data_IF_214379916148
#
_entry.id   IF_214379916148
#
_cell.length_a   1.000
_cell.length_b   1.000
_cell.length_c   1.000
_cell.angle_alpha   90.00
_cell.angle_beta   90.00
_cell.angle_gamma   90.00
#
_symmetry.space_group_name_H-M   'P 1'
#
loop_
_entity.id
_entity.type
_entity.pdbx_description
1 polymer ?
#
# COMPACT_ATOMS: atom_id res chain seq x y z
N UNK A 1 2.67 14.33 12.05
CA UNK A 1 2.89 14.81 10.75
C UNK A 1 3.78 13.83 10.26
N UNK A 2 3.54 12.93 9.18
CA UNK A 2 4.93 11.62 8.80
C UNK A 2 6.27 12.11 8.54
N UNK A 3 7.21 11.56 9.47
CA UNK A 3 8.28 11.54 8.62
C UNK A 3 8.67 10.85 7.58
N UNK A 4 8.92 11.87 6.22
CA UNK A 4 9.17 10.98 5.23
C UNK A 4 10.36 11.23 4.09
N UNK A 5 10.70 10.14 3.50
CA UNK A 5 11.74 10.43 1.94
C UNK A 5 11.17 11.10 0.71
N UNK A 6 11.51 11.90 -0.39
CA UNK A 6 11.14 12.17 -1.13
C UNK A 6 12.23 11.99 -2.60
N UNK A 7 11.70 11.34 -3.61
CA UNK A 7 12.34 11.70 -4.60
C UNK A 7 11.57 12.51 -5.94
N UNK A 8 12.14 13.65 -6.45
CA UNK A 8 11.42 14.85 -7.32
C UNK A 8 11.36 13.78 -7.99
N UNK A 9 10.51 13.86 -9.18
CA UNK A 9 10.72 13.83 -10.90
C UNK A 9 11.47 14.36 -11.62
N UNK A 10 12.09 13.24 -12.59
CA UNK A 10 13.52 13.93 -13.00
C UNK A 10 12.49 14.87 -14.25
N UNK A 11 11.44 14.62 -14.60
CA UNK A 11 11.07 15.62 -15.69
C UNK A 11 9.79 16.27 -14.71
N UNK A 12 10.31 17.58 -14.89
CA UNK A 12 9.12 18.70 -14.91
C UNK A 12 7.83 18.25 -14.65
N UNK A 13 6.86 18.62 -14.04
CA UNK A 13 5.54 18.80 -14.36
C UNK A 13 5.06 19.48 -13.12
N UNK A 14 4.26 20.51 -13.51
CA UNK A 14 3.41 21.72 -12.59
C UNK A 14 2.41 20.91 -11.78
N UNK A 15 2.07 19.60 -12.28
CA UNK A 15 1.04 18.88 -11.64
C UNK A 15 1.33 17.33 -11.50
N UNK A 16 2.96 17.00 -11.03
CA UNK A 16 3.05 15.98 -11.12
C UNK A 16 2.52 14.32 -10.31
N UNK A 17 3.01 13.32 -11.07
CA UNK A 17 1.86 12.36 -10.28
C UNK A 17 2.39 11.69 -8.93
N UNK A 18 1.73 11.46 -8.26
CA UNK A 18 2.97 10.56 -6.95
C UNK A 18 2.32 9.17 -6.84
N UNK A 19 3.49 8.50 -5.74
CA UNK A 19 3.15 8.10 -5.50
C UNK A 19 3.70 7.47 -4.45
N UNK A 20 2.90 6.91 -3.03
CA UNK A 20 3.02 6.96 -1.44
C UNK A 20 3.39 5.54 -1.48
N UNK A 21 4.64 5.31 -0.59
CA UNK A 21 5.01 4.11 -0.09
C UNK A 21 4.92 3.96 0.93
N UNK A 22 4.13 2.50 1.61
CA UNK A 22 3.44 1.91 2.95
C UNK A 22 4.91 0.83 3.18
N UNK A 23 5.74 1.10 4.31
CA UNK A 23 6.35 0.04 4.51
C UNK A 23 5.55 -1.00 5.25
N UNK A 24 6.54 -2.43 5.58
CA UNK A 24 5.76 -3.53 6.47
C UNK A 24 5.91 -3.04 8.07
N UNK A 25 5.84 -4.06 8.97
CA UNK A 25 5.90 -4.18 10.45
C UNK A 25 6.97 -4.04 11.02
N UNK A 26 7.65 -3.50 11.48
CA UNK A 26 8.56 -3.32 11.88
C UNK A 26 10.23 -3.10 11.20
N UNK A 27 9.71 -2.33 9.80
CA UNK A 27 10.43 -1.56 8.46
C UNK A 27 10.49 -0.04 9.10
N UNK A 28 10.51 0.76 7.84
CA UNK A 28 10.47 2.18 7.80
C UNK A 28 10.78 2.35 6.50
N UNK A 29 10.93 3.91 6.42
CA UNK A 29 10.58 4.68 5.21
C UNK A 29 12.14 4.57 4.40
N UNK A 30 13.36 4.13 4.57
CA UNK A 30 14.05 3.85 3.99
C UNK A 30 13.82 2.39 2.55
N UNK A 31 13.27 1.74 3.34
CA UNK A 31 13.09 0.13 2.97
C UNK A 31 12.11 0.09 1.16
N UNK A 32 11.00 -0.03 1.14
CA UNK A 32 10.44 0.58 -0.25
C UNK A 32 11.34 1.63 -1.19
N UNK A 33 11.85 2.65 -0.69
CA UNK A 33 12.46 3.75 -1.08
C UNK A 33 13.41 2.89 -1.98
N UNK A 34 14.42 1.70 -1.25
CA UNK A 34 15.29 1.22 -2.42
C UNK A 34 14.88 1.08 -3.98
N UNK A 35 13.83 1.21 -4.28
CA UNK A 35 13.37 1.08 -5.19
C UNK A 35 12.97 1.87 -6.16
N UNK A 36 12.84 2.76 -5.96
CA UNK A 36 11.98 4.38 -5.78
C UNK A 36 13.25 4.47 -7.93
N UNK A 37 14.91 4.45 -7.66
CA UNK A 37 15.40 4.84 -8.95
C UNK A 37 15.32 3.61 -10.01
N UNK A 38 14.41 2.40 -9.82
CA UNK A 38 13.95 1.46 -10.60
C UNK A 38 12.64 1.68 -11.68
N UNK A 39 11.77 2.94 -10.79
CA UNK A 39 10.45 3.63 -11.11
C UNK A 39 10.31 4.47 -11.85
N UNK A 40 9.37 4.89 -12.77
CA UNK A 40 8.89 6.05 -14.05
C UNK A 40 9.74 7.41 -13.55
N UNK A 41 10.36 7.72 -14.39
CA UNK A 41 10.78 8.96 -13.95
C UNK A 41 10.45 10.21 -13.91
N UNK A 42 8.75 10.18 -14.09
CA UNK A 42 7.81 11.16 -14.24
C UNK A 42 7.18 11.32 -12.35
N UNK A 43 7.42 10.46 -11.90
CA UNK A 43 7.05 10.01 -10.69
C UNK A 43 7.39 10.82 -9.50
N UNK A 44 6.42 11.53 -8.43
CA UNK A 44 7.23 12.08 -7.42
C UNK A 44 6.58 10.72 -6.30
N UNK A 45 8.48 10.66 -5.93
CA UNK A 45 7.80 9.48 -5.03
C UNK A 45 8.45 9.82 -3.73
N UNK A 46 7.32 9.23 -2.57
CA UNK A 46 7.32 9.58 -1.36
C UNK A 46 7.39 8.48 -0.52
N UNK A 47 8.24 8.02 0.32
CA UNK A 47 7.95 6.59 1.51
C UNK A 47 8.14 7.62 2.68
N UNK A 48 6.67 6.99 3.62
CA UNK A 48 6.19 7.54 4.95
C UNK A 48 6.83 6.54 5.75
N UNK A 49 7.07 6.76 6.93
CA UNK A 49 7.34 5.88 8.40
C UNK A 49 6.39 6.02 8.82
N UNK A 50 5.81 4.90 9.35
CA UNK A 50 4.98 4.42 10.37
C UNK A 50 5.35 5.50 11.52
N UNK A 51 3.81 5.85 12.26
CA UNK A 51 3.95 6.32 13.67
C UNK A 51 4.55 5.91 14.92
N UNK A 52 4.20 4.57 14.81
CA UNK A 52 4.32 3.72 16.46
C UNK A 52 5.82 2.97 16.11
N UNK A 53 6.52 3.53 16.92
CA UNK A 53 8.03 3.34 17.11
C UNK A 53 8.38 1.98 18.02
N UNK A 54 8.90 0.70 17.27
CA UNK A 54 9.21 -0.32 18.20
C UNK A 54 10.33 -0.50 19.26
N UNK A 55 10.49 -1.23 20.47
CA UNK A 55 11.23 -1.27 20.96
C UNK A 55 12.49 -2.04 20.66
N UNK A 56 12.81 -2.70 19.81
CA UNK A 56 13.92 -3.46 19.09
C UNK A 56 14.26 -3.04 17.67
N UNK A 57 13.37 -1.73 17.57
CA UNK A 57 13.80 -1.07 16.15
C UNK A 57 12.55 -1.33 15.06
N UNK A 58 12.88 -0.19 14.06
CA UNK A 58 11.48 -0.53 13.31
C UNK A 58 10.41 0.44 13.71
N UNK A 59 9.67 0.11 12.88
CA UNK A 59 8.18 1.30 12.93
C UNK A 59 6.94 0.19 12.26
N UNK A 60 6.02 0.78 13.33
CA UNK A 60 4.67 0.09 12.55
C UNK A 60 3.67 0.91 12.33
N UNK A 61 2.28 0.66 11.76
CA UNK A 61 1.29 1.18 11.49
C UNK A 61 0.14 0.90 12.55
N UNK A 62 0.56 0.12 13.07
CA UNK A 62 -0.43 -0.37 14.38
C UNK A 62 0.07 -1.58 14.95
N UNK A 63 0.00 -1.55 16.22
CA UNK A 63 0.36 -2.87 16.72
C UNK A 63 -0.02 -4.28 16.41
N UNK A 64 0.74 -5.59 16.51
CA UNK A 64 0.52 -6.35 15.94
C UNK A 64 0.26 -7.51 17.55
N UNK A 65 -0.69 -8.16 18.10
CA UNK A 65 -0.69 -8.79 19.88
C UNK A 65 -0.52 -10.07 19.02
N UNK A 66 -0.61 -11.19 20.21
CA UNK A 66 -0.34 -12.53 20.16
C UNK A 66 -1.88 -13.08 21.20
N UNK A 67 -2.89 -14.10 20.80
CA UNK A 67 -3.54 -14.23 21.39
C UNK A 67 -3.24 -15.42 22.29
N UNK A 68 -4.23 -16.09 23.42
CA UNK A 68 -3.99 -17.00 24.05
C UNK A 68 -3.42 -18.49 23.25
N UNK A 69 -3.58 -18.58 21.93
CA UNK A 69 -3.51 -19.38 21.21
C UNK A 69 -2.32 -19.25 20.57
N UNK A 70 -1.42 -18.31 20.21
CA UNK A 70 -0.19 -17.43 19.61
C UNK A 70 -1.43 -17.21 18.43
N UNK A 71 -2.46 -16.63 18.48
CA UNK A 71 -2.76 -16.11 16.49
C UNK A 71 -2.49 -15.02 17.14
N UNK A 72 -1.84 -14.12 15.46
CA UNK A 72 -1.95 -12.79 15.76
C UNK A 72 -2.81 -12.17 15.45
N UNK A 73 -3.12 -10.83 16.02
CA UNK A 73 -4.48 -10.20 16.25
C UNK A 73 -3.92 -8.48 16.30
N UNK A 74 -4.43 -7.80 14.79
CA UNK A 74 -4.11 -6.39 14.65
C UNK A 74 -5.18 -5.71 15.68
N UNK A 75 -4.20 -4.54 15.92
CA UNK A 75 -5.28 -3.36 17.19
C UNK A 75 -5.87 -2.63 15.25
N UNK A 76 -7.17 -3.23 15.48
CA UNK A 76 -8.17 -2.85 14.23
C UNK A 76 -8.54 -1.15 14.75
N UNK A 77 -8.32 -0.53 15.87
CA UNK A 77 -8.43 0.91 16.17
C UNK A 77 -7.15 1.53 15.74
N UNK A 78 -5.93 1.45 15.73
CA UNK A 78 -4.73 2.04 15.81
C UNK A 78 -4.43 1.80 14.27
N UNK A 79 -5.10 0.62 13.43
CA UNK A 79 -5.41 1.17 11.90
C UNK A 79 -5.98 1.60 11.81
N UNK A 80 -7.34 1.90 11.83
CA UNK A 80 -8.31 3.40 11.54
C UNK A 80 -7.53 4.40 11.50
N UNK A 81 -6.99 4.60 12.83
CA UNK A 81 -6.56 6.24 13.26
C UNK A 81 -5.51 6.23 12.05
N UNK A 82 -4.85 4.99 11.81
CA UNK A 82 -3.45 5.20 10.81
C UNK A 82 -3.84 5.70 9.48
N UNK A 83 -4.79 5.45 9.75
CA UNK A 83 -5.71 5.36 7.92
C UNK A 83 -6.16 6.57 7.66
N UNK A 84 -6.97 7.06 8.71
CA UNK A 84 -7.19 8.61 8.78
C UNK A 84 -6.76 9.81 8.80
N UNK A 85 -4.76 9.23 9.26
CA UNK A 85 -3.76 10.35 9.60
C UNK A 85 -3.42 10.56 7.95
N UNK A 86 -3.02 8.86 7.30
CA UNK A 86 -2.48 8.44 6.11
C UNK A 86 -3.35 9.67 4.94
N UNK A 87 -4.45 9.52 5.42
CA UNK A 87 -5.52 10.62 4.16
C UNK A 87 -5.12 11.75 4.74
N UNK A 88 -4.91 12.37 5.73
CA UNK A 88 -4.77 13.40 5.88
C UNK A 88 -3.69 14.34 5.29
N UNK A 89 -2.79 13.36 5.14
CA UNK A 89 -1.30 13.04 4.91
C UNK A 89 -1.43 13.27 3.82
N UNK A 90 -2.10 12.92 2.60
CA UNK A 90 -2.26 12.47 1.52
C UNK A 90 -2.57 14.43 0.88
N UNK A 91 -3.65 14.75 1.55
CA UNK A 91 -4.21 15.71 1.27
C UNK A 91 -2.97 16.81 1.35
N UNK A 92 -2.35 16.71 1.88
CA UNK A 92 -0.93 17.77 2.53
C UNK A 92 0.04 17.48 1.53
N UNK A 93 0.30 16.10 1.25
CA UNK A 93 0.98 16.29 0.03
C UNK A 93 0.84 16.76 -1.09
N UNK A 94 -1.08 16.73 -1.44
CA UNK A 94 -1.06 17.18 -2.67
C UNK A 94 -1.33 18.79 -2.29
N UNK A 95 -1.81 19.35 -1.39
CA UNK A 95 -1.53 20.97 -1.30
C UNK A 95 0.01 21.14 -1.65
N UNK A 96 0.97 20.70 -0.62
CA UNK A 96 2.38 20.85 -1.07
C UNK A 96 3.12 21.14 -2.24
N UNK A 97 3.20 19.88 -2.73
CA UNK A 97 4.02 19.31 -3.80
C UNK A 97 2.87 20.15 -5.24
N UNK A 98 2.05 20.08 -5.13
CA UNK A 98 0.78 20.71 -6.08
C UNK A 98 0.11 19.10 -6.98
N UNK A 99 0.49 18.04 -6.42
CA UNK A 99 0.41 16.94 -6.78
C UNK A 99 -1.16 16.52 -7.71
N UNK A 100 -1.15 16.03 -9.06
CA UNK A 100 -2.47 15.51 -9.98
C UNK A 100 -3.34 14.61 -9.00
N UNK A 101 -4.58 15.01 -8.09
CA UNK A 101 -5.31 14.67 -7.45
C UNK A 101 -5.86 13.85 -8.34
N UNK A 102 -5.71 13.35 -9.19
CA UNK A 102 -6.88 12.44 -10.05
C UNK A 102 -4.97 10.84 -10.56
N UNK A 103 -4.12 11.72 -10.20
CA UNK A 103 -3.02 10.48 -10.65
C UNK A 103 -2.02 10.04 -9.24
N UNK A 104 -2.59 10.26 -7.82
CA UNK A 104 -2.13 9.75 -6.52
C UNK A 104 -2.02 8.50 -6.33
N UNK A 105 -0.91 7.45 -5.99
CA UNK A 105 -1.18 6.34 -6.22
C UNK A 105 -0.52 5.83 -5.03
N UNK A 106 -0.47 4.29 -4.71
CA UNK A 106 0.00 3.37 -3.45
C UNK A 106 0.88 2.41 -3.94
N UNK A 107 1.54 2.33 -3.12
CA UNK A 107 2.98 1.09 -2.98
C UNK A 107 2.89 0.30 -1.68
N UNK A 108 2.22 -0.44 -0.96
CA UNK A 108 2.54 -0.83 0.14
C UNK A 108 3.34 -2.47 0.41
N UNK A 109 3.90 -2.80 1.20
CA UNK A 109 4.18 -4.32 1.64
C UNK A 109 3.94 -4.80 2.82
N UNK A 110 3.02 -5.88 3.12
CA UNK A 110 3.05 -6.37 4.12
C UNK A 110 1.24 -5.78 4.99
N UNK A 111 2.12 -4.91 5.96
CA UNK A 111 1.56 -4.25 7.03
C UNK A 111 0.83 -2.85 5.75
N UNK A 112 2.19 -2.27 5.14
CA UNK A 112 1.63 -1.19 4.61
C UNK A 112 0.46 -1.71 3.27
N UNK A 113 0.73 -2.84 2.65
CA UNK A 113 -0.70 -3.38 1.71
C UNK A 113 -1.74 -3.31 2.39
N UNK A 114 -2.07 -4.16 3.48
CA UNK A 114 -3.45 -3.61 4.02
C UNK A 114 -4.24 -2.82 4.23
N UNK A 115 -2.90 -1.95 4.35
CA UNK A 115 -3.33 -0.23 4.68
C UNK A 115 -3.93 0.32 3.58
N UNK A 116 -3.32 0.38 2.10
CA UNK A 116 -3.18 0.71 1.20
C UNK A 116 -4.78 0.00 0.40
N UNK A 117 -4.66 -1.14 0.77
CA UNK A 117 -6.68 -1.60 0.45
C UNK A 117 -7.24 -0.76 1.02
N UNK A 118 -6.96 -0.55 2.54
CA UNK A 118 -8.11 0.16 3.22
C UNK A 118 -8.24 1.84 2.51
N UNK A 119 -7.54 2.42 2.65
CA UNK A 119 -7.18 3.24 2.10
C UNK A 119 -7.46 3.77 0.97
N UNK A 120 -7.28 3.01 -0.11
CA UNK A 120 -8.35 2.94 -1.25
C UNK A 120 -9.71 2.80 -1.46
N UNK A 121 -10.35 2.25 -0.49
CA UNK A 121 -11.74 1.90 -0.28
C UNK A 121 -12.49 2.89 0.52
N UNK A 122 -11.92 3.34 1.86
CA UNK A 122 -12.38 4.35 2.58
C UNK A 122 -12.47 5.55 2.33
N UNK A 123 -11.32 6.26 0.55
CA UNK A 123 -11.08 7.36 0.12
C UNK A 123 -10.98 6.97 -1.46
N UNK A 124 -11.49 6.69 -1.64
CA UNK A 124 -11.39 6.15 -3.87
C UNK A 124 -11.15 7.68 -4.54
N UNK A 125 -11.88 8.75 -3.79
CA UNK A 125 -11.44 10.03 -4.44
C UNK A 125 -10.30 10.38 -4.46
N UNK A 126 -9.23 10.30 -3.76
CA UNK A 126 -7.86 10.72 -3.69
C UNK A 126 -7.01 9.43 -4.00
N UNK A 127 -6.84 7.76 -4.43
CA UNK A 127 -6.77 7.25 -4.92
C UNK A 127 -6.48 7.00 -6.21
N UNK A 128 -5.72 6.07 -7.27
CA UNK A 128 -5.69 6.33 -8.63
C UNK A 128 -5.48 4.84 -8.56
N UNK A 129 -3.85 4.22 -8.51
CA UNK A 129 -3.55 3.21 -8.91
C UNK A 129 -2.82 2.44 -7.27
N UNK A 130 -3.13 1.48 -7.01
CA UNK A 130 -2.30 0.83 -5.90
C UNK A 130 -1.85 -0.59 -6.41
N UNK A 131 -0.14 -0.52 -5.43
CA UNK A 131 0.28 -1.92 -5.59
C UNK A 131 0.45 -2.68 -4.28
N UNK A 132 -0.12 -3.36 -4.05
CA UNK A 132 -0.47 -4.02 -2.65
C UNK A 132 0.68 -5.97 -2.73
N UNK A 133 1.95 -5.38 -2.17
CA UNK A 133 2.67 -6.45 -1.72
C UNK A 133 2.52 -7.73 -1.13
N UNK A 134 2.61 -8.63 -0.62
CA UNK A 134 2.37 -9.94 0.20
C UNK A 134 1.69 -8.90 1.01
N UNK A 135 0.34 -8.56 1.01
CA UNK A 135 -0.68 -8.28 2.42
C UNK A 135 -2.14 -9.00 1.96
N UNK A 136 -2.84 -8.78 2.58
CA UNK A 136 -4.18 -9.04 2.55
C UNK A 136 -5.53 -8.14 2.77
N UNK A 137 -6.59 -8.59 2.58
CA UNK A 137 -7.81 -7.69 2.75
C UNK A 137 -8.15 -8.06 4.45
N UNK A 138 -7.99 -7.59 5.54
CA UNK A 138 -8.72 -6.84 6.38
C UNK A 138 -9.85 -6.54 6.61
N UNK A 139 -10.96 -7.77 6.61
CA UNK A 139 -12.24 -6.77 6.35
C UNK A 139 -13.05 -6.00 7.61
N UNK A 140 -12.51 -6.18 8.81
CA UNK A 140 -12.78 -5.33 10.19
C UNK A 140 -12.09 -4.01 9.75
N UNK A 141 -11.31 -3.72 8.92
CA UNK A 141 -10.93 -2.35 8.46
C UNK A 141 -11.49 -1.82 7.66
N UNK A 142 -12.27 -2.35 6.43
CA UNK A 142 -12.61 -1.92 5.54
C UNK A 142 -13.91 -1.61 5.41
N UNK A 143 -14.88 -0.53 4.80
CA UNK A 143 -15.76 0.41 5.09
C UNK A 143 -17.14 -0.56 4.80
N UNK A 144 -17.89 -0.33 5.69
CA UNK A 144 -19.18 -1.11 5.44
C UNK A 144 -20.15 -0.71 4.89
N UNK A 145 -20.20 0.89 4.14
CA UNK A 145 -20.81 0.70 3.34
C UNK A 145 -20.44 1.36 2.13
N UNK A 146 -19.99 0.49 1.54
CA UNK A 146 -19.01 0.90 0.16
C UNK A 146 -20.47 0.70 -1.21
N UNK A 147 -19.75 2.17 -2.00
CA UNK A 147 -20.89 2.37 -3.39
C UNK A 147 -19.75 1.70 -4.53
N UNK A 148 -20.04 0.63 -4.59
CA UNK A 148 -19.18 0.01 -6.32
C UNK A 148 -18.73 1.15 -7.05
N UNK A 149 -19.63 2.15 -7.34
CA UNK A 149 -19.68 2.95 -8.46
C UNK A 149 -18.52 3.67 -8.55
N UNK A 150 -17.83 4.61 -6.84
CA UNK A 150 -16.86 4.76 -6.77
C UNK A 150 -15.71 4.02 -6.78
N UNK A 151 -15.71 2.70 -7.00
CA UNK A 151 -14.23 2.20 -7.41
C UNK A 151 -13.69 1.70 -8.82
N UNK A 152 -14.92 2.26 -9.40
CA UNK A 152 -14.36 2.00 -11.24
C UNK A 152 -13.11 2.37 -11.82
N UNK A 153 -12.91 3.37 -10.90
CA UNK A 153 -10.98 3.69 -11.47
C UNK A 153 -10.42 3.13 -11.03
N UNK A 154 -10.52 2.58 -9.90
CA UNK A 154 -9.35 1.98 -8.65
C UNK A 154 -8.46 0.26 -9.99
N UNK A 155 -7.53 0.47 -9.76
CA UNK A 155 -7.01 -0.92 -10.37
C UNK A 155 -5.50 -1.33 -9.49
N UNK A 156 -5.62 -2.56 -9.48
CA UNK A 156 -4.63 -3.11 -8.25
C UNK A 156 -4.01 -3.49 -8.84
N UNK A 157 -2.34 -3.92 -8.88
CA UNK A 157 -1.05 -4.98 -8.87
C UNK A 157 -0.79 -5.95 -7.42
N UNK A 158 -1.65 -6.86 -7.73
CA UNK A 158 -1.36 -7.45 -6.12
C UNK A 158 -0.28 -8.79 -6.58
N UNK A 159 0.87 -9.22 -5.41
CA UNK A 159 1.56 -10.09 -5.32
C UNK A 159 1.84 -11.02 -4.09
N UNK A 160 2.28 -11.92 -4.18
CA UNK A 160 2.11 -12.85 -2.55
C UNK A 160 3.05 -14.17 -2.98
N UNK A 161 4.00 -14.28 -1.92
CA UNK A 161 4.68 -15.58 -2.08
C UNK A 161 3.88 -17.06 -1.75
N UNK A 162 4.17 -17.82 -2.63
CA UNK A 162 3.69 -19.30 -2.03
C UNK A 162 4.10 -20.01 -0.93
N UNK A 163 4.99 -19.52 -0.29
CA UNK A 163 5.27 -19.59 0.78
C UNK A 163 5.88 -18.98 1.84
N UNK A 164 5.14 -17.69 1.84
CA UNK A 164 5.01 -16.94 3.07
C UNK A 164 4.72 -17.59 4.42
N UNK A 165 5.68 -17.25 5.13
CA UNK A 165 5.26 -18.23 6.69
C UNK A 165 4.76 -17.01 7.37
N UNK A 166 4.81 -15.84 6.77
CA UNK A 166 4.08 -14.68 7.67
C UNK A 166 2.76 -14.69 7.35
N UNK A 167 2.38 -14.47 6.42
CA UNK A 167 1.20 -14.00 5.79
C UNK A 167 -0.01 -15.30 4.95
N UNK A 168 0.06 -15.93 5.57
CA UNK A 168 -0.37 -17.39 4.24
C UNK A 168 -0.90 -17.21 3.18
N UNK A 169 -0.62 -17.80 1.73
CA UNK A 169 -1.45 -17.40 0.84
C UNK A 169 -2.34 -17.46 0.81
N UNK A 170 -3.17 -18.14 1.48
CA UNK A 170 -4.47 -18.83 1.85
C UNK A 170 -5.38 -17.14 2.13
N UNK A 171 -5.06 -16.92 2.92
CA UNK A 171 -5.21 -15.47 3.41
C UNK A 171 -5.43 -14.34 1.79
N UNK A 172 -4.14 -14.40 1.26
CA UNK A 172 -4.43 -13.39 -0.08
C UNK A 172 -5.19 -13.76 -0.99
N UNK A 173 -4.89 -14.57 -1.34
CA UNK A 173 -6.29 -15.72 -1.84
C UNK A 173 -7.86 -14.70 -1.82
N UNK A 174 -8.28 -14.67 -0.78
CA UNK A 174 -9.52 -13.81 -0.25
C UNK A 174 -9.55 -12.40 -1.20
N UNK A 175 -8.60 -11.81 -1.39
CA UNK A 175 -8.67 -10.78 -1.97
C UNK A 175 -9.29 -10.67 -3.09
N UNK A 176 -8.56 -11.51 -4.38
CA UNK A 176 -9.60 -11.77 -5.70
C UNK A 176 -10.92 -11.91 -5.38
N UNK A 177 -11.70 -12.78 -4.86
CA UNK A 177 -13.03 -12.71 -5.03
C UNK A 177 -13.97 -11.40 -4.26
N UNK A 178 -13.33 -10.74 -3.03
CA UNK A 178 -13.78 -9.71 -2.37
C UNK A 178 -13.75 -8.61 -3.77
N UNK A 179 -12.66 -7.78 -4.47
CA UNK A 179 -12.74 -7.07 -5.27
C UNK A 179 -12.86 -7.29 -6.36
N UNK A 180 -13.62 -8.62 -6.99
CA UNK A 180 -14.67 -9.05 -8.03
C UNK A 180 -15.62 -8.43 -7.65
N UNK A 181 -16.67 -9.02 -6.31
CA UNK A 181 -17.62 -8.39 -5.57
C UNK A 181 -18.05 -7.40 -5.91
N UNK A 182 -16.74 -6.46 -5.76
CA UNK A 182 -16.80 -4.75 -5.79
C UNK A 182 -16.66 -3.85 -7.51
N UNK A 183 -16.23 -5.47 -8.41
CA UNK A 183 -16.36 -4.25 -9.38
C UNK A 183 -14.98 -3.93 -10.31
N UNK A 184 -14.05 -4.02 -8.95
CA UNK A 184 -12.26 -3.27 -8.97
C UNK A 184 -11.74 -4.30 -9.64
N UNK A 185 -11.04 -3.27 -11.07
CA UNK A 185 -9.52 -4.32 -11.71
C UNK A 185 -8.72 -4.36 -11.12
N UNK A 186 -8.26 -5.68 -10.85
CA UNK A 186 -6.69 -5.82 -10.33
C UNK A 186 -5.93 -7.10 -11.63
N UNK A 187 -4.82 -7.44 -11.22
CA UNK A 187 -3.85 -8.11 -11.32
C UNK A 187 -3.23 -8.67 -10.08
N UNK A 188 -3.13 -10.20 -10.12
CA UNK A 188 -3.17 -11.11 -9.05
C UNK A 188 -1.88 -12.24 -9.40
N UNK A 189 -1.21 -11.96 -8.94
CA UNK A 189 0.38 -12.87 -8.69
C UNK A 189 0.36 -13.90 -7.89
N UNK A 190 0.66 -14.99 -8.04
CA UNK A 190 1.64 -15.61 -7.01
C UNK A 190 2.92 -16.25 -7.57
N UNK A 191 3.95 -15.39 -6.95
CA UNK A 191 5.22 -15.45 -7.13
C UNK A 191 6.17 -17.01 -5.91
N UNK A 192 7.04 -17.88 -6.73
CA UNK A 192 7.81 -17.97 -5.83
C UNK A 192 8.71 -17.93 -4.78
N UNK A 193 8.11 -17.41 -3.51
CA UNK A 193 9.32 -16.55 -2.91
C UNK A 193 8.43 -16.54 -1.59
N UNK A 194 9.42 -16.06 -0.47
CA UNK A 194 8.60 -16.13 1.13
C UNK A 194 7.99 -14.44 1.21
N UNK A 195 7.84 -14.11 2.22
CA UNK A 195 7.38 -12.68 2.74
C UNK A 195 8.52 -11.56 1.83
N UNK A 196 8.57 -11.72 1.12
CA UNK A 196 9.38 -10.70 0.42
C UNK A 196 9.33 -10.31 -0.86
N UNK A 197 9.92 -9.81 -1.08
CA UNK A 197 9.74 -9.35 -3.44
C UNK A 197 10.84 -10.03 -4.18
N UNK A 198 10.50 -10.36 -4.75
CA UNK A 198 11.44 -11.35 -5.62
C UNK A 198 12.14 -10.22 -6.79
N UNK A 199 12.82 -10.81 -7.62
CA UNK A 199 13.22 -10.09 -8.62
C UNK A 199 12.27 -10.44 -10.01
N UNK A 200 11.75 -11.35 -9.70
CA UNK A 200 10.57 -11.60 -10.62
C UNK A 200 9.44 -10.65 -10.47
N UNK A 201 8.86 -10.46 -9.09
CA UNK A 201 7.71 -9.73 -8.76
C UNK A 201 7.88 -8.03 -9.03
N UNK A 202 9.05 -8.23 -8.53
CA UNK A 202 9.68 -6.22 -9.09
C UNK A 202 9.55 -5.77 -10.34
N UNK A 203 10.19 -7.10 -11.15
CA UNK A 203 10.11 -6.89 -12.66
C UNK A 203 9.06 -6.57 -13.15
N UNK A 204 7.66 -7.65 -12.94
CA UNK A 204 6.30 -7.36 -13.27
C UNK A 204 5.70 -6.21 -12.30
N UNK A 205 6.00 -6.04 -11.18
CA UNK A 205 5.40 -4.78 -10.39
C UNK A 205 6.23 -3.93 -11.06
N UNK A 206 7.21 -3.28 -11.65
CA UNK A 206 7.76 -2.13 -12.85
C UNK A 206 7.14 -1.72 -13.77
N UNK A 207 6.96 -3.50 -14.35
CA UNK A 207 6.33 -3.02 -16.07
C UNK A 207 4.75 -2.97 -15.48
N UNK A 208 4.16 -3.14 -14.98
CA UNK A 208 2.82 -2.72 -14.76
C UNK A 208 2.54 -1.38 -13.84
N UNK A 209 3.99 -0.98 -12.98
CA UNK A 209 3.43 0.57 -13.09
C UNK A 209 4.06 1.39 -14.32
N UNK A 210 4.88 0.78 -14.67
CA UNK A 210 4.98 2.07 -16.17
C UNK A 210 4.09 1.82 -17.56
N UNK A 211 2.95 0.82 -16.97
CA UNK A 211 1.76 0.43 -18.08
C UNK A 211 0.46 2.10 -17.33
N UNK A 212 0.52 1.95 -15.88
CA UNK A 212 -0.91 2.24 -15.28
C UNK A 212 -0.60 3.67 -14.99
N UNK A 213 1.04 3.52 -14.02
CA UNK A 213 0.87 5.20 -13.37
C UNK A 213 1.83 5.98 -14.42
#
# INVERSE_FOLDING_TARGET
MFRYLIQEPKQFSKKPKALLMLHGFGSNEQDLFSFANQLPDDLLIISARAPFSLNYGGYAWYDIYLDAQNNKISNNEQALNSLEQLSQFIDLLIDKYHIDKQNFNLLGFSQGAILSYALALHYPEKINRIVALSGYINEEIMPQNAHTESYKHLNFFISHGKFDEIIPISEAQKTSPYLTDKNIKFTYNEYQMGHEVSYECLGDMIDWVNIYM
#
